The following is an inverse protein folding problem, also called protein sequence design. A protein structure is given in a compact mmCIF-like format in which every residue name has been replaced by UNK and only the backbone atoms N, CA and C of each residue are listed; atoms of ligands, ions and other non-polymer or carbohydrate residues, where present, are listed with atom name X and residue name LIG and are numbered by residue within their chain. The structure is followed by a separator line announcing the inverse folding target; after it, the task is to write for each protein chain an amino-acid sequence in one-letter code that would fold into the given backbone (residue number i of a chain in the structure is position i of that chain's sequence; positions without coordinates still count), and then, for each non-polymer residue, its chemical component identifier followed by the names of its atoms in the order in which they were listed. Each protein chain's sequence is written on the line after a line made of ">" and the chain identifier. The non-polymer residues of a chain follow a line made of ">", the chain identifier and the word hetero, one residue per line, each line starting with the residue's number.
data_IF_322031259671
#
_entry.id   IF_322031259671
#
_cell.length_a   1.000
_cell.length_b   1.000
_cell.length_c   1.000
_cell.angle_alpha   90.00
_cell.angle_beta   90.00
_cell.angle_gamma   90.00
#
_symmetry.space_group_name_H-M   'P 1'
#
loop_
_entity.id
_entity.type
_entity.pdbx_description
1 polymer ?
#
# COMPACT_ATOMS: atom_id res chain seq x y z
N UNK A 1 -79.90 -16.47 -32.23
CA UNK A 1 -80.20 -15.45 -31.54
C UNK A 1 -80.93 -16.01 -29.97
N UNK A 2 -80.79 -15.36 -29.10
CA UNK A 2 -81.11 -15.63 -27.72
C UNK A 2 -81.36 -17.16 -26.77
N UNK A 3 -80.71 -17.85 -25.84
CA UNK A 3 -81.54 -17.95 -24.66
C UNK A 3 -82.71 -18.46 -24.46
N UNK A 4 -82.59 -20.00 -23.91
CA UNK A 4 -83.47 -20.09 -22.84
C UNK A 4 -83.16 -21.11 -21.91
N UNK A 5 -83.17 -21.18 -20.42
CA UNK A 5 -83.01 -22.24 -19.33
C UNK A 5 -83.69 -23.60 -19.67
N UNK A 6 -83.04 -24.78 -19.11
CA UNK A 6 -84.18 -25.44 -18.31
C UNK A 6 -83.02 -26.13 -17.18
N UNK A 7 -83.56 -26.04 -15.59
CA UNK A 7 -83.03 -26.70 -14.48
C UNK A 7 -84.06 -27.81 -14.20
N UNK A 8 -83.52 -28.65 -13.58
CA UNK A 8 -84.33 -29.52 -12.64
C UNK A 8 -85.01 -30.41 -12.58
N UNK A 9 -85.99 -32.06 -12.60
CA UNK A 9 -85.12 -32.55 -10.98
C UNK A 9 -85.41 -34.39 -11.78
N UNK A 10 -84.62 -35.05 -10.84
CA UNK A 10 -85.45 -36.31 -10.94
C UNK A 10 -84.03 -36.95 -9.97
N UNK A 11 -84.73 -37.38 -8.68
CA UNK A 11 -83.21 -37.56 -7.68
C UNK A 11 -83.66 -39.68 -7.40
N UNK A 12 -82.36 -40.40 -6.87
CA UNK A 12 -82.40 -41.15 -5.91
C UNK A 12 -81.60 -42.24 -6.16
N UNK A 13 -80.67 -42.13 -5.53
CA UNK A 13 -79.78 -43.31 -4.49
C UNK A 13 -78.29 -43.03 -4.10
N UNK A 14 -78.57 -42.74 -2.92
CA UNK A 14 -77.14 -42.26 -1.85
C UNK A 14 -77.06 -43.53 -1.76
N UNK A 15 -75.99 -43.89 -2.09
CA UNK A 15 -75.53 -45.50 -1.41
C UNK A 15 -73.93 -44.59 -1.06
N UNK A 16 -73.78 -44.51 0.43
CA UNK A 16 -73.04 -44.29 1.45
C UNK A 16 -71.80 -45.48 1.56
N UNK A 17 -70.86 -45.60 0.46
CA UNK A 17 -69.81 -46.45 0.77
C UNK A 17 -68.41 -45.62 1.38
N UNK A 18 -68.63 -45.81 2.62
CA UNK A 18 -67.94 -45.10 4.01
C UNK A 18 -66.88 -46.57 3.92
N UNK A 19 -66.02 -46.29 3.41
CA UNK A 19 -64.77 -47.23 3.10
C UNK A 19 -63.24 -46.69 3.22
N UNK A 20 -62.89 -46.46 4.16
CA UNK A 20 -60.87 -46.07 4.84
C UNK A 20 -60.31 -45.22 3.87
N UNK A 21 -60.86 -43.71 4.15
CA UNK A 21 -59.55 -42.74 4.92
C UNK A 21 -59.25 -43.16 6.36
N UNK A 22 -58.37 -44.09 6.05
CA UNK A 22 -57.27 -44.01 6.87
C UNK A 22 -55.59 -43.06 6.47
N UNK A 23 -56.00 -41.97 7.08
CA UNK A 23 -55.42 -41.40 8.24
C UNK A 23 -54.18 -42.54 8.47
N UNK A 24 -53.64 -42.82 7.75
CA UNK A 24 -52.20 -42.67 8.16
C UNK A 24 -51.87 -41.14 7.91
N UNK A 25 -52.19 -40.87 9.58
CA UNK A 25 -50.80 -40.68 10.69
C UNK A 25 -49.96 -40.66 9.27
N UNK A 26 -49.35 -39.09 8.75
CA UNK A 26 -48.26 -39.28 7.64
C UNK A 26 -46.93 -39.54 9.27
N UNK A 27 -46.70 -40.79 8.78
CA UNK A 27 -45.18 -41.14 9.46
C UNK A 27 -44.39 -40.53 9.16
N UNK A 28 -44.48 -39.12 9.82
CA UNK A 28 -43.30 -38.58 9.60
C UNK A 28 -42.33 -39.68 10.08
N UNK A 29 -41.50 -40.64 8.83
CA UNK A 29 -40.31 -40.95 8.71
C UNK A 29 -39.53 -39.89 8.51
N UNK A 30 -39.32 -39.48 9.92
CA UNK A 30 -38.17 -38.80 10.46
C UNK A 30 -37.05 -39.97 10.04
N UNK A 31 -36.36 -39.35 8.28
CA UNK A 31 -35.74 -39.80 8.03
C UNK A 31 -34.07 -39.94 8.66
N UNK A 32 -33.90 -40.82 9.77
CA UNK A 32 -32.57 -40.57 10.42
C UNK A 32 -31.68 -39.87 9.51
N UNK A 33 -31.41 -38.67 10.19
CA UNK A 33 -30.39 -37.81 9.46
C UNK A 33 -28.90 -38.89 9.38
N UNK A 34 -28.24 -39.64 8.85
CA UNK A 34 -27.46 -40.88 9.51
C UNK A 34 -26.19 -40.09 10.19
N UNK A 35 -25.43 -40.78 11.02
CA UNK A 35 -24.80 -39.64 11.75
C UNK A 35 -23.45 -39.75 11.17
N UNK A 36 -23.03 -40.53 9.91
CA UNK A 36 -21.92 -39.98 9.01
C UNK A 36 -22.19 -38.95 8.79
N UNK A 37 -23.51 -38.18 8.04
CA UNK A 37 -23.80 -36.78 7.20
C UNK A 37 -23.74 -36.09 8.55
N UNK A 38 -23.98 -36.21 9.66
CA UNK A 38 -23.78 -34.83 10.64
C UNK A 38 -22.10 -34.74 10.46
N UNK A 39 -21.60 -35.94 11.06
CA UNK A 39 -19.79 -36.29 11.06
C UNK A 39 -19.54 -35.87 9.84
N UNK A 40 -19.46 -35.88 8.54
CA UNK A 40 -19.08 -35.39 7.47
C UNK A 40 -19.56 -33.85 7.67
N UNK A 41 -20.32 -33.40 8.04
CA UNK A 41 -20.66 -31.82 8.01
C UNK A 41 -19.97 -31.13 8.83
N UNK A 42 -19.88 -31.86 10.09
CA UNK A 42 -19.16 -31.33 11.51
C UNK A 42 -17.19 -30.97 10.64
N UNK A 43 -17.01 -32.23 9.60
CA UNK A 43 -15.65 -32.26 9.00
C UNK A 43 -15.54 -31.13 8.39
N UNK A 44 -16.33 -30.86 7.75
CA UNK A 44 -16.55 -29.55 6.65
C UNK A 44 -16.39 -28.19 7.22
N UNK A 45 -17.33 -27.86 7.94
CA UNK A 45 -17.39 -26.74 9.10
C UNK A 45 -16.02 -26.78 10.04
N UNK A 46 -15.13 -27.18 10.50
CA UNK A 46 -14.01 -27.44 11.29
C UNK A 46 -13.07 -27.29 10.13
N UNK A 47 -12.78 -27.82 8.89
CA UNK A 47 -12.04 -27.62 7.51
C UNK A 47 -12.06 -25.61 7.25
N UNK A 48 -13.82 -25.35 7.30
CA UNK A 48 -14.30 -24.18 7.03
C UNK A 48 -13.31 -23.63 7.97
N UNK A 49 -13.46 -23.46 9.12
CA UNK A 49 -13.22 -22.42 10.36
C UNK A 49 -11.50 -22.37 9.89
N UNK A 50 -10.35 -23.45 9.69
CA UNK A 50 -9.06 -23.12 9.59
C UNK A 50 -8.77 -22.63 8.57
N UNK A 51 -9.48 -23.03 7.54
CA UNK A 51 -9.36 -21.86 6.34
C UNK A 51 -9.29 -20.39 6.47
N UNK A 52 -10.73 -20.27 6.92
CA UNK A 52 -10.79 -18.82 7.44
C UNK A 52 -9.87 -18.17 8.67
N UNK A 53 -9.46 -19.08 9.50
CA UNK A 53 -8.43 -18.44 10.42
C UNK A 53 -6.92 -18.58 9.30
N UNK A 54 -6.26 -19.02 8.26
CA UNK A 54 -5.59 -19.21 7.47
C UNK A 54 -5.74 -17.62 6.62
N UNK A 55 -6.63 -17.04 6.53
CA UNK A 55 -6.94 -15.82 5.28
C UNK A 55 -7.21 -14.75 6.57
N UNK A 56 -7.97 -15.04 7.69
CA UNK A 56 -7.74 -13.55 8.36
C UNK A 56 -6.34 -13.08 8.69
N UNK A 57 -5.17 -13.93 9.05
CA UNK A 57 -4.09 -13.68 9.29
C UNK A 57 -3.56 -12.91 7.85
N UNK A 58 -4.31 -12.67 7.02
CA UNK A 58 -3.66 -12.32 5.56
C UNK A 58 -4.42 -11.23 4.62
N UNK A 59 -5.28 -10.73 5.62
CA UNK A 59 -6.17 -9.71 5.13
C UNK A 59 -6.13 -8.60 5.85
N UNK A 60 -6.49 -7.27 5.07
CA UNK A 60 -6.67 -6.26 5.76
C UNK A 60 -7.41 -6.12 7.09
N UNK A 61 -7.15 -5.25 8.73
CA UNK A 61 -7.91 -5.08 9.63
C UNK A 61 -9.27 -5.12 9.65
N UNK A 62 -10.15 -4.51 8.48
CA UNK A 62 -11.26 -4.38 8.70
C UNK A 62 -12.17 -5.87 8.00
N UNK A 63 -11.58 -6.29 6.91
CA UNK A 63 -11.93 -7.72 6.65
C UNK A 63 -11.82 -8.84 7.60
N UNK A 64 -10.82 -9.06 8.46
CA UNK A 64 -10.00 -9.75 9.24
C UNK A 64 -10.97 -9.55 10.72
N UNK A 65 -11.68 -8.79 11.33
CA UNK A 65 -12.66 -8.08 11.86
C UNK A 65 -14.30 -8.82 11.66
N UNK A 66 -14.33 -8.92 10.39
CA UNK A 66 -15.63 -9.74 9.28
C UNK A 66 -15.45 -10.90 8.99
N UNK A 67 -13.97 -11.46 9.19
CA UNK A 67 -13.67 -13.03 8.93
C UNK A 67 -13.86 -13.39 10.43
N UNK A 68 -13.48 -13.03 11.20
CA UNK A 68 -13.62 -13.23 12.89
C UNK A 68 -14.95 -13.16 13.28
N UNK A 69 -15.73 -12.53 12.76
CA UNK A 69 -17.34 -12.85 13.02
C UNK A 69 -17.87 -13.51 12.77
N UNK A 70 -17.75 -14.50 11.24
CA UNK A 70 -17.86 -15.42 10.77
C UNK A 70 -17.67 -16.74 10.96
N UNK A 71 -15.82 -16.48 11.79
CA UNK A 71 -15.27 -17.11 12.68
C UNK A 71 -16.56 -17.63 14.12
N UNK A 72 -16.53 -16.70 14.92
CA UNK A 72 -17.66 -16.75 15.53
C UNK A 72 -18.79 -17.47 15.71
N UNK A 73 -19.37 -17.35 14.46
CA UNK A 73 -20.88 -18.02 14.14
C UNK A 73 -20.82 -19.12 14.03
N UNK A 74 -19.36 -19.57 13.73
CA UNK A 74 -19.32 -20.96 12.85
C UNK A 74 -18.67 -21.71 13.91
N UNK A 75 -18.14 -21.15 14.97
CA UNK A 75 -17.99 -21.89 16.50
C UNK A 75 -19.08 -21.92 16.87
N UNK A 76 -20.11 -21.08 17.03
CA UNK A 76 -21.02 -21.78 17.84
C UNK A 76 -22.10 -22.82 16.91
N UNK A 77 -21.61 -22.65 15.58
CA UNK A 77 -23.08 -23.73 14.89
C UNK A 77 -21.92 -24.63 15.39
N UNK A 78 -20.56 -24.97 14.94
CA UNK A 78 -20.36 -26.10 15.52
C UNK A 78 -19.82 -26.64 17.03
N UNK A 79 -20.74 -26.19 17.64
CA UNK A 79 -20.94 -26.39 18.85
C UNK A 79 -22.15 -26.35 18.80
N UNK A 80 -23.10 -26.19 18.25
CA UNK A 80 -24.94 -26.35 18.63
C UNK A 80 -24.71 -28.37 17.85
N UNK A 81 -23.66 -28.57 16.77
CA UNK A 81 -24.19 -29.70 15.98
C UNK A 81 -23.22 -30.80 16.54
N UNK A 82 -22.17 -30.22 17.22
CA UNK A 82 -21.11 -31.41 18.33
C UNK A 82 -22.63 -31.72 19.57
N UNK A 83 -23.13 -30.42 19.73
CA UNK A 83 -24.29 -30.69 21.38
C UNK A 83 -25.05 -32.03 20.58
N UNK A 84 -26.04 -31.49 19.17
CA UNK A 84 -26.96 -32.60 18.62
C UNK A 84 -26.33 -33.92 18.42
N UNK A 85 -25.62 -34.32 17.84
CA UNK A 85 -24.33 -35.90 17.93
C UNK A 85 -24.24 -36.32 19.02
N UNK A 86 -24.05 -35.61 20.21
CA UNK A 86 -23.86 -36.26 21.29
C UNK A 86 -24.98 -36.11 22.53
N UNK A 87 -26.48 -36.09 22.10
CA UNK A 87 -27.42 -35.63 23.08
C UNK A 87 -28.43 -36.41 22.22
N UNK A 88 -27.98 -37.32 21.10
CA UNK A 88 -28.93 -38.40 20.16
C UNK A 88 -30.18 -37.31 19.54
N UNK A 89 -30.19 -38.24 18.65
CA UNK A 89 -30.96 -37.93 17.14
C UNK A 89 -32.35 -37.64 17.12
N UNK A 90 -33.20 -38.29 18.41
CA UNK A 90 -34.92 -37.80 18.98
C UNK A 90 -34.74 -36.24 19.05
N UNK A 91 -34.42 -35.62 19.19
CA UNK A 91 -34.42 -33.95 19.15
C UNK A 91 -33.68 -33.46 18.15
N UNK A 92 -33.38 -33.84 17.17
CA UNK A 92 -32.49 -33.35 16.17
C UNK A 92 -33.48 -32.64 15.31
N UNK A 93 -34.83 -33.07 14.89
CA UNK A 93 -35.53 -32.32 13.54
C UNK A 93 -35.88 -30.76 13.98
N UNK A 94 -36.02 -29.95 15.24
CA UNK A 94 -36.34 -28.64 14.81
C UNK A 94 -34.56 -28.14 15.28
N UNK A 95 -33.07 -28.50 15.95
CA UNK A 95 -31.96 -28.01 15.95
C UNK A 95 -31.57 -27.89 14.39
N UNK A 96 -32.00 -29.10 13.75
CA UNK A 96 -31.62 -29.76 12.07
C UNK A 96 -31.72 -28.05 11.15
N UNK A 97 -32.73 -27.70 11.13
CA UNK A 97 -33.42 -26.47 10.59
C UNK A 97 -33.05 -25.49 10.45
N UNK A 98 -32.76 -25.07 11.79
CA UNK A 98 -31.82 -23.53 12.59
C UNK A 98 -30.07 -24.07 12.28
N UNK A 99 -29.40 -25.21 12.62
CA UNK A 99 -28.32 -24.94 11.93
C UNK A 99 -27.84 -25.09 11.01
N UNK A 100 -28.82 -25.46 10.03
CA UNK A 100 -28.23 -25.80 8.65
C UNK A 100 -28.30 -24.30 7.80
N UNK A 101 -29.91 -23.56 8.80
CA UNK A 101 -30.09 -21.90 8.23
C UNK A 101 -28.95 -20.83 8.87
N UNK A 102 -28.06 -21.43 10.00
CA UNK A 102 -27.32 -20.49 10.74
C UNK A 102 -25.67 -20.91 9.79
N UNK A 103 -25.74 -22.38 9.13
CA UNK A 103 -24.57 -22.38 8.09
C UNK A 103 -25.07 -21.91 6.95
N UNK A 104 -25.84 -21.69 6.18
CA UNK A 104 -26.10 -21.48 5.09
C UNK A 104 -26.00 -19.84 5.16
N UNK A 105 -26.19 -18.84 6.16
CA UNK A 105 -25.92 -17.20 6.42
C UNK A 105 -24.71 -17.73 6.59
N UNK A 106 -23.75 -17.92 7.36
CA UNK A 106 -22.55 -17.97 7.93
C UNK A 106 -21.52 -17.85 6.46
N UNK A 107 -21.94 -19.02 5.59
CA UNK A 107 -21.94 -19.26 4.24
C UNK A 107 -22.06 -18.12 3.13
N UNK A 108 -23.27 -17.50 3.05
CA UNK A 108 -23.62 -15.93 2.44
C UNK A 108 -23.00 -15.06 3.06
N UNK A 109 -22.78 -14.77 4.38
CA UNK A 109 -21.79 -13.68 4.48
C UNK A 109 -20.33 -13.91 4.35
N UNK A 110 -19.75 -14.99 4.99
CA UNK A 110 -18.45 -15.43 3.87
C UNK A 110 -18.35 -15.31 2.44
N UNK A 111 -19.32 -15.41 1.86
CA UNK A 111 -19.24 -15.11 0.06
C UNK A 111 -19.35 -13.70 -0.12
N UNK A 112 -20.15 -13.19 0.61
CA UNK A 112 -20.36 -11.47 -0.12
C UNK A 112 -18.94 -10.52 0.59
N UNK A 113 -18.28 -11.08 1.47
CA UNK A 113 -16.99 -10.74 2.05
C UNK A 113 -15.85 -10.79 0.75
N UNK A 114 -15.76 -12.06 0.37
CA UNK A 114 -15.11 -12.64 -0.24
C UNK A 114 -15.21 -11.82 -1.69
N UNK A 115 -16.37 -11.95 -2.44
CA UNK A 115 -16.82 -11.28 -3.65
C UNK A 115 -16.38 -10.20 -3.45
N UNK A 116 -16.16 -9.22 -2.57
CA UNK A 116 -15.89 -8.01 -1.90
C UNK A 116 -14.78 -7.59 -2.16
N UNK A 117 -13.88 -8.25 -2.01
CA UNK A 117 -12.68 -7.99 -1.35
C UNK A 117 -11.50 -8.96 -2.13
N UNK A 118 -11.86 -9.89 -3.43
CA UNK A 118 -10.74 -10.70 -4.26
C UNK A 118 -9.68 -11.59 -4.15
N UNK A 119 -9.84 -11.64 -3.20
CA UNK A 119 -8.40 -12.16 -2.25
C UNK A 119 -8.00 -13.33 -3.01
N UNK A 120 -7.07 -13.93 -3.54
CA UNK A 120 -6.81 -15.24 -4.18
C UNK A 120 -6.73 -16.54 -2.73
N UNK A 121 -6.86 -15.63 -1.43
CA UNK A 121 -6.62 -16.84 -0.18
C UNK A 121 -8.54 -17.77 0.02
N UNK A 122 -8.66 -16.77 -0.49
CA UNK A 122 -10.40 -17.14 -0.36
C UNK A 122 -10.90 -18.57 -0.97
N UNK A 123 -9.88 -19.02 -2.54
CA UNK A 123 -10.52 -20.30 -3.46
C UNK A 123 -10.41 -21.72 -2.46
N UNK A 124 -9.60 -21.81 -1.29
CA UNK A 124 -10.00 -22.75 -0.19
C UNK A 124 -11.21 -23.33 0.23
N UNK A 125 -11.79 -21.37 0.79
CA UNK A 125 -12.96 -22.02 1.81
C UNK A 125 -14.09 -21.85 0.90
N UNK A 126 -14.06 -21.25 -0.75
CA UNK A 126 -14.95 -21.64 -1.70
C UNK A 126 -15.43 -22.65 -1.93
N UNK A 127 -14.41 -23.83 -2.25
CA UNK A 127 -14.07 -24.80 -2.47
C UNK A 127 -14.65 -25.82 -0.85
N UNK A 128 -14.64 -25.70 0.26
CA UNK A 128 -14.67 -25.80 1.23
C UNK A 128 -16.19 -25.70 1.41
N UNK A 129 -16.56 -24.42 1.27
CA UNK A 129 -18.18 -24.10 1.46
C UNK A 129 -19.13 -24.84 0.09
N UNK A 130 -18.46 -25.46 -1.02
CA UNK A 130 -19.30 -26.02 -1.60
C UNK A 130 -19.76 -27.24 -1.64
N UNK A 131 -18.45 -28.21 -1.22
CA UNK A 131 -18.81 -29.44 0.23
C UNK A 131 -19.24 -29.41 0.40
N UNK A 132 -19.66 -28.30 2.01
CA UNK A 132 -20.38 -28.43 2.35
C UNK A 132 -22.08 -28.50 2.47
N UNK A 133 -22.50 -27.47 1.14
CA UNK A 133 -23.70 -27.59 0.26
C UNK A 133 -24.13 -29.18 0.26
N UNK A 134 -23.08 -29.84 -1.05
CA UNK A 134 -23.15 -31.18 -1.34
C UNK A 134 -23.32 -32.14 -0.12
N UNK A 135 -22.69 -32.37 1.31
CA UNK A 135 -22.96 -32.92 1.86
C UNK A 135 -24.24 -32.67 2.81
N UNK A 136 -24.54 -31.05 2.94
CA UNK A 136 -26.38 -30.94 3.04
C UNK A 136 -27.63 -31.47 2.52
N UNK A 137 -27.01 -31.67 0.99
CA UNK A 137 -28.28 -32.13 -0.29
C UNK A 137 -27.90 -33.56 0.42
N UNK A 138 -26.75 -34.07 0.48
CA UNK A 138 -27.10 -35.92 1.06
C UNK A 138 -28.05 -36.37 2.25
N UNK A 139 -28.49 -35.35 2.38
CA UNK A 139 -29.70 -35.28 3.66
C UNK A 139 -30.88 -35.59 2.97
N UNK A 140 -31.96 -36.52 3.58
CA UNK A 140 -33.03 -36.89 2.97
C UNK A 140 -34.15 -35.81 3.51
N UNK A 141 -34.58 -34.99 2.00
CA UNK A 141 -35.45 -34.06 1.87
C UNK A 141 -34.94 -32.75 2.52
N UNK A 142 -33.91 -32.83 2.15
CA UNK A 142 -33.14 -31.35 1.88
C UNK A 142 -32.47 -31.03 0.86
N UNK A 143 -33.10 -30.01 -0.11
CA UNK A 143 -32.45 -29.66 -1.17
C UNK A 143 -32.04 -28.27 -0.99
N UNK A 144 -31.10 -28.38 -1.36
CA UNK A 144 -30.43 -27.61 -1.25
C UNK A 144 -30.36 -26.47 -3.04
N UNK A 145 -30.79 -25.51 -3.12
CA UNK A 145 -30.63 -24.57 -4.12
C UNK A 145 -28.92 -24.41 -4.97
N UNK A 146 -29.10 -24.40 -6.34
CA UNK A 146 -28.15 -24.12 -6.92
C UNK A 146 -27.69 -22.58 -6.25
N UNK A 147 -26.01 -22.55 -6.28
CA UNK A 147 -25.69 -21.45 -5.95
C UNK A 147 -24.35 -21.14 -6.47
N UNK A 148 -23.77 -20.06 -6.88
CA UNK A 148 -22.48 -19.46 -6.95
C UNK A 148 -21.81 -18.78 -6.14
N UNK A 149 -20.57 -19.03 -5.12
CA UNK A 149 -19.97 -18.53 -3.95
C UNK A 149 -18.83 -17.84 -4.99
N UNK A 150 -18.16 -18.06 -5.94
CA UNK A 150 -17.15 -17.39 -6.26
C UNK A 150 -17.00 -17.36 -7.89
N UNK A 151 -16.37 -16.59 -8.15
CA UNK A 151 -15.94 -16.88 -9.32
C UNK A 151 -14.08 -15.93 -9.84
N UNK A 152 -13.30 -17.17 -10.28
CA UNK A 152 -11.67 -17.34 -10.22
C UNK A 152 -11.34 -17.41 -11.80
N UNK A 153 -10.18 -16.36 -12.14
CA UNK A 153 -9.74 -15.27 -11.10
C UNK A 153 -10.95 -14.08 -11.24
N UNK A 154 -10.59 -13.36 -10.52
CA UNK A 154 -11.56 -11.83 -10.68
C UNK A 154 -11.26 -11.24 -11.51
N UNK A 155 -9.60 -10.68 -11.71
CA UNK A 155 -8.76 -10.10 -12.62
C UNK A 155 -8.09 -11.20 -13.76
N UNK A 156 -7.43 -11.16 -14.49
CA UNK A 156 -6.79 -11.66 -15.46
C UNK A 156 -5.90 -10.56 -16.31
N UNK A 157 -4.53 -11.30 -16.33
CA UNK A 157 -3.58 -10.20 -17.22
C UNK A 157 -3.34 -10.87 -18.78
N UNK A 158 -3.45 -9.88 -19.12
CA UNK A 158 -3.26 -10.02 -20.75
C UNK A 158 -2.41 -11.03 -21.38
N UNK A 159 -1.51 -11.33 -20.46
CA UNK A 159 -0.02 -12.41 -21.28
C UNK A 159 -0.10 -13.27 -20.91
N UNK A 160 -1.60 -13.78 -19.38
CA UNK A 160 -1.75 -15.06 -19.25
C UNK A 160 -2.32 -16.31 -19.96
N UNK A 161 -1.33 -17.36 -20.21
CA UNK A 161 -1.39 -18.94 -20.84
C UNK A 161 -2.37 -19.57 -20.17
N UNK A 162 -3.13 -19.40 -19.14
CA UNK A 162 -3.89 -20.23 -18.40
C UNK A 162 -4.95 -19.30 -18.41
N UNK A 163 -5.98 -18.85 -19.15
CA UNK A 163 -6.93 -18.18 -18.80
C UNK A 163 -8.72 -19.07 -18.50
N UNK A 164 -8.34 -19.94 -17.44
CA UNK A 164 -8.87 -20.73 -16.88
C UNK A 164 -9.93 -19.29 -15.95
N UNK A 165 -11.10 -19.47 -16.11
CA UNK A 165 -12.04 -18.81 -15.72
C UNK A 165 -12.83 -19.96 -15.05
N UNK A 166 -12.91 -20.29 -13.38
CA UNK A 166 -13.56 -21.04 -12.73
C UNK A 166 -14.51 -20.47 -12.00
N UNK A 167 -15.77 -21.03 -11.54
CA UNK A 167 -16.84 -21.00 -10.75
C UNK A 167 -16.76 -21.86 -10.13
N UNK A 168 -16.44 -21.45 -8.56
CA UNK A 168 -17.22 -22.16 -7.07
C UNK A 168 -18.29 -22.37 -6.97
N UNK A 169 -19.31 -23.10 -6.35
CA UNK A 169 -20.47 -22.93 -6.30
C UNK A 169 -20.73 -24.60 -5.85
N UNK A 170 -22.17 -24.60 -5.36
CA UNK A 170 -23.28 -26.08 -5.61
C UNK A 170 -23.67 -25.86 -6.57
N UNK A 171 -23.64 -26.82 -7.79
CA UNK A 171 -24.38 -27.17 -9.11
C UNK A 171 -24.73 -28.79 -9.04
N UNK A 172 -26.11 -28.99 -8.53
CA UNK A 172 -26.48 -30.46 -8.08
C UNK A 172 -26.90 -31.48 -9.62
N UNK A 173 -27.06 -30.57 -10.43
CA UNK A 173 -28.37 -31.05 -11.58
C UNK A 173 -26.95 -30.36 -12.99
N UNK A 174 -25.90 -30.50 -12.39
CA UNK A 174 -25.07 -30.70 -14.09
C UNK A 174 -24.62 -32.35 -13.82
N UNK A 175 -24.66 -32.82 -14.97
CA UNK A 175 -24.17 -33.93 -15.81
C UNK A 175 -24.08 -33.88 -17.18
N UNK A 176 -23.75 -34.94 -17.61
CA UNK A 176 -23.34 -35.28 -19.18
C UNK A 176 -24.19 -34.50 -20.11
N UNK A 177 -25.68 -34.77 -19.91
CA UNK A 177 -26.59 -34.42 -20.48
C UNK A 177 -26.87 -33.19 -20.64
N UNK A 178 -27.19 -32.64 -18.72
CA UNK A 178 -27.03 -31.22 -18.64
C UNK A 178 -25.95 -30.22 -18.17
N UNK A 179 -25.50 -29.72 -19.29
CA UNK A 179 -24.40 -28.83 -19.01
C UNK A 179 -24.77 -27.71 -18.76
N UNK A 180 -24.26 -27.20 -17.87
CA UNK A 180 -24.07 -25.22 -17.58
C UNK A 180 -23.44 -24.85 -18.61
N UNK A 181 -23.89 -23.95 -18.96
CA UNK A 181 -22.89 -22.81 -19.76
C UNK A 181 -22.72 -21.10 -19.48
N UNK A 182 -22.33 -20.79 -19.77
CA UNK A 182 -21.72 -19.11 -19.72
C UNK A 182 -22.08 -18.46 -20.69
N UNK A 183 -22.68 -17.29 -20.65
CA UNK A 183 -22.74 -16.50 -21.49
C UNK A 183 -21.73 -15.15 -21.73
N UNK A 184 -20.84 -15.10 -22.42
CA UNK A 184 -19.79 -14.17 -22.44
C UNK A 184 -19.77 -12.62 -23.37
N UNK A 185 -20.46 -11.59 -22.58
CA UNK A 185 -19.84 -10.45 -23.13
C UNK A 185 -19.12 -9.22 -22.86
N UNK A 186 -18.40 -8.86 -24.05
CA UNK A 186 -17.84 -7.56 -24.01
C UNK A 186 -17.85 -6.38 -24.96
N UNK A 187 -17.29 -5.39 -24.16
CA UNK A 187 -17.47 -4.09 -25.20
C UNK A 187 -16.78 -4.61 -27.00
N UNK A 188 -17.76 -4.00 -27.38
CA UNK A 188 -17.02 -4.04 -29.01
C UNK A 188 -16.81 -5.67 -29.57
N UNK A 189 -17.22 -6.78 -28.79
CA UNK A 189 -17.25 -7.96 -29.07
C UNK A 189 -18.58 -8.83 -29.22
N UNK A 190 -18.74 -9.79 -30.07
CA UNK A 190 -19.97 -10.49 -30.26
C UNK A 190 -20.63 -11.68 -29.15
N UNK A 191 -21.22 -11.27 -28.49
CA UNK A 191 -21.73 -12.13 -27.03
C UNK A 191 -21.29 -13.78 -27.69
N UNK A 192 -20.55 -14.31 -27.06
CA UNK A 192 -20.37 -15.98 -27.19
C UNK A 192 -21.30 -16.68 -25.86
N UNK A 193 -21.64 -18.06 -26.35
CA UNK A 193 -22.21 -19.05 -25.12
C UNK A 193 -21.13 -19.96 -25.55
N UNK A 194 -20.93 -20.34 -24.06
CA UNK A 194 -19.81 -21.58 -24.37
C UNK A 194 -20.06 -22.56 -23.18
N UNK A 195 -20.17 -23.88 -23.07
CA UNK A 195 -19.97 -25.25 -22.44
C UNK A 195 -18.84 -24.85 -21.26
N UNK A 196 -19.56 -24.71 -19.83
CA UNK A 196 -18.67 -25.25 -18.57
C UNK A 196 -18.38 -26.83 -18.49
N UNK A 197 -16.52 -26.58 -18.27
CA UNK A 197 -16.12 -28.26 -17.79
C UNK A 197 -16.45 -28.18 -16.60
N UNK A 198 -16.74 -29.35 -16.29
CA UNK A 198 -16.92 -29.73 -14.67
C UNK A 198 -15.54 -29.93 -14.09
N UNK A 199 -14.89 -29.96 -13.00
CA UNK A 199 -13.66 -29.71 -12.31
C UNK A 199 -13.64 -30.42 -10.79
N UNK A 200 -12.68 -31.21 -10.29
CA UNK A 200 -13.11 -31.91 -8.69
C UNK A 200 -13.07 -30.17 -8.09
N UNK A 201 -13.59 -30.43 -6.88
CA UNK A 201 -13.86 -29.73 -5.59
C UNK A 201 -15.29 -29.03 -5.82
N UNK A 202 -16.27 -29.24 -6.72
CA UNK A 202 -17.16 -28.47 -7.19
C UNK A 202 -17.16 -27.24 -8.03
N UNK A 203 -16.55 -27.23 -8.67
CA UNK A 203 -16.08 -26.21 -9.55
C UNK A 203 -16.42 -26.93 -11.00
N UNK A 204 -17.03 -25.52 -11.84
CA UNK A 204 -16.88 -25.30 -13.23
C UNK A 204 -16.36 -24.23 -13.64
N UNK A 205 -15.62 -24.43 -15.03
CA UNK A 205 -15.22 -23.28 -15.72
C UNK A 205 -15.23 -23.28 -17.18
N UNK A 206 -14.25 -22.48 -17.49
CA UNK A 206 -14.44 -22.46 -18.98
C UNK A 206 -12.94 -21.71 -19.37
N UNK A 207 -12.76 -21.87 -20.29
CA UNK A 207 -10.88 -21.00 -20.97
C UNK A 207 -11.13 -19.65 -21.77
N UNK A 208 -11.53 -18.46 -21.12
CA UNK A 208 -11.27 -17.35 -21.58
C UNK A 208 -11.13 -16.89 -23.12
N UNK A 209 -12.15 -17.19 -24.43
CA UNK A 209 -11.50 -16.58 -25.77
C UNK A 209 -10.56 -15.72 -25.70
N UNK A 210 -9.34 -15.39 -26.41
CA UNK A 210 -8.54 -14.21 -27.02
C UNK A 210 -9.33 -13.34 -26.97
N UNK A 211 -10.41 -13.38 -28.29
CA UNK A 211 -11.70 -12.21 -28.48
C UNK A 211 -12.44 -11.39 -27.27
N UNK A 212 -12.07 -11.65 -26.07
CA UNK A 212 -12.96 -11.07 -24.83
C UNK A 212 -11.75 -10.52 -24.24
N UNK A 213 -9.96 -10.49 -24.23
CA UNK A 213 -9.13 -10.03 -23.72
C UNK A 213 -8.59 -8.84 -23.86
N UNK A 214 -9.53 -7.77 -23.28
CA UNK A 214 -9.17 -6.52 -23.79
C UNK A 214 -8.80 -5.78 -22.65
N UNK A 215 -7.47 -4.70 -22.43
CA UNK A 215 -7.30 -4.02 -21.37
C UNK A 215 -7.88 -3.26 -21.16
N UNK A 216 -7.97 -3.01 -19.73
CA UNK A 216 -9.08 -2.03 -18.63
C UNK A 216 -10.45 -2.06 -18.90
N UNK A 217 -10.90 -3.50 -19.44
CA UNK A 217 -12.41 -3.78 -19.38
C UNK A 217 -12.92 -4.70 -18.56
N UNK A 218 -14.48 -4.44 -18.13
CA UNK A 218 -14.97 -5.71 -18.04
C UNK A 218 -15.23 -6.54 -18.58
N UNK A 219 -15.33 -8.05 -18.29
CA UNK A 219 -16.41 -9.24 -19.13
C UNK A 219 -17.19 -9.51 -18.37
N UNK A 220 -18.54 -9.35 -18.92
CA UNK A 220 -19.95 -9.63 -18.48
C UNK A 220 -19.99 -11.38 -18.71
N UNK A 221 -20.15 -12.16 -17.54
CA UNK A 221 -20.59 -13.41 -17.71
C UNK A 221 -21.87 -13.79 -17.24
N UNK A 222 -22.97 -14.22 -17.61
CA UNK A 222 -23.93 -14.87 -16.70
C UNK A 222 -23.68 -16.17 -17.48
N UNK A 223 -23.86 -16.73 -16.13
CA UNK A 223 -23.51 -18.69 -15.94
C UNK A 223 -24.99 -19.13 -15.56
N UNK A 224 -24.78 -19.96 -16.81
CA UNK A 224 -26.59 -20.51 -16.56
C UNK A 224 -26.56 -21.97 -16.21
N UNK A 225 -26.98 -22.14 -14.82
CA UNK A 225 -26.68 -23.81 -14.44
C UNK A 225 -28.20 -24.29 -14.60
N UNK A 226 -28.52 -25.67 -14.96
CA UNK A 226 -29.67 -26.41 -14.99
C UNK A 226 -30.15 -26.43 -14.04
N UNK A 227 -31.42 -26.65 -13.86
CA UNK A 227 -32.52 -27.10 -12.21
C UNK A 227 -33.52 -27.52 -12.74
N UNK A 228 -33.51 -28.89 -12.20
CA UNK A 228 -34.84 -30.16 -11.90
C UNK A 228 -35.34 -28.74 -10.97
N UNK A 229 -36.90 -28.84 -11.77
CA UNK A 229 -37.97 -28.56 -11.51
C UNK A 229 -39.36 -29.14 -11.01
N UNK A 230 -39.26 -30.53 -11.76
CA UNK A 230 -40.32 -31.36 -11.54
C UNK A 230 -39.60 -32.36 -12.44
N UNK A 231 -39.94 -33.96 -12.01
CA UNK A 231 -38.75 -35.22 -12.43
C UNK A 231 -38.26 -35.45 -13.71
N UNK A 232 -38.66 -34.62 -14.36
CA UNK A 232 -38.44 -34.39 -16.24
C UNK A 232 -37.65 -33.46 -16.67
N UNK A 233 -38.04 -32.10 -16.04
CA UNK A 233 -38.27 -30.66 -16.64
C UNK A 233 -37.00 -29.92 -16.20
N UNK A 234 -35.79 -29.75 -16.88
CA UNK A 234 -34.78 -28.74 -16.53
C UNK A 234 -35.01 -27.38 -17.21
N UNK A 235 -35.28 -26.41 -15.91
CA UNK A 235 -34.99 -25.00 -15.75
C UNK A 235 -33.71 -24.60 -15.66
N UNK A 236 -33.44 -22.64 -16.23
CA UNK A 236 -31.90 -22.76 -15.82
C UNK A 236 -32.22 -21.61 -14.75
N UNK A 237 -30.99 -21.82 -14.15
CA UNK A 237 -31.00 -20.62 -13.00
C UNK A 237 -29.57 -19.34 -13.39
N UNK A 238 -29.52 -18.35 -13.91
CA UNK A 238 -28.43 -17.63 -14.29
C UNK A 238 -28.08 -16.70 -12.56
N UNK A 239 -26.61 -16.95 -13.09
CA UNK A 239 -25.77 -16.06 -11.92
C UNK A 239 -24.93 -15.29 -12.43
N UNK A 240 -25.37 -14.00 -12.72
CA UNK A 240 -23.93 -12.69 -12.24
C UNK A 240 -22.71 -12.63 -12.54
N UNK A 241 -21.73 -12.52 -13.04
CA UNK A 241 -20.24 -12.36 -12.53
C UNK A 241 -20.19 -11.61 -13.32
N UNK A 242 -18.36 -10.69 -12.50
CA UNK A 242 -17.44 -10.24 -13.78
C UNK A 242 -16.36 -10.69 -13.78
N UNK A 243 -15.52 -10.72 -14.65
CA UNK A 243 -14.17 -10.19 -14.64
C UNK A 243 -13.77 -9.68 -14.95
N UNK A 244 -11.94 -8.42 -14.45
CA UNK A 244 -11.84 -7.69 -15.23
C UNK A 244 -10.18 -7.93 -15.69
N UNK A 245 -10.15 -7.38 -16.75
CA UNK A 245 -8.86 -7.33 -18.03
C UNK A 245 -8.18 -6.49 -17.01
N UNK A 246 -7.02 -6.76 -16.70
CA UNK A 246 -5.79 -5.73 -15.97
C UNK A 246 -4.99 -4.81 -17.22
N UNK A 247 -4.56 -3.63 -17.10
CA UNK A 247 -3.47 -2.72 -17.95
C UNK A 247 -2.13 -3.67 -18.04
N UNK A 248 -1.98 -3.78 -19.35
CA UNK A 248 -0.69 -4.52 -19.21
C UNK A 248 0.48 -3.75 -18.48
N UNK A 249 0.26 -2.16 -18.47
CA UNK A 249 1.43 -1.22 -18.04
C UNK A 249 0.63 -0.68 -17.69
N UNK A 250 0.30 -0.80 -15.99
CA UNK A 250 -0.53 0.31 -15.04
C UNK A 250 0.01 1.38 -14.50
N UNK A 251 1.52 1.39 -14.00
CA UNK A 251 2.38 2.37 -13.90
C UNK A 251 3.11 3.35 -15.17
N UNK A 252 3.32 4.51 -14.91
CA UNK A 252 3.57 5.33 -15.77
C UNK A 252 4.40 6.65 -14.38
N UNK A 253 5.35 6.49 -14.85
CA UNK A 253 6.67 6.42 -13.99
C UNK A 253 7.64 8.24 -14.97
N UNK A 254 7.20 9.33 -13.95
CA UNK A 254 8.19 10.61 -14.44
C UNK A 254 9.67 10.88 -13.89
N UNK A 255 10.64 10.87 -14.22
CA UNK A 255 11.89 11.29 -13.69
C UNK A 255 12.22 13.00 -13.95
N UNK A 256 12.85 13.97 -12.96
CA UNK A 256 13.32 14.75 -13.22
C UNK A 256 15.12 14.97 -12.28
N UNK A 257 15.93 14.62 -13.03
CA UNK A 257 16.97 14.56 -12.90
C UNK A 257 17.63 15.51 -12.32
N UNK A 258 18.15 15.93 -11.67
CA UNK A 258 18.32 17.40 -10.97
C UNK A 258 20.28 17.23 -10.97
N UNK A 259 20.90 18.17 -10.95
CA UNK A 259 22.23 18.13 -10.90
C UNK A 259 22.39 19.19 -9.16
N UNK A 260 23.69 19.55 -8.87
CA UNK A 260 23.70 20.55 -8.07
C UNK A 260 24.08 21.85 -8.95
N UNK A 261 23.36 23.14 -8.64
CA UNK A 261 23.87 23.80 -9.33
C UNK A 261 24.73 24.59 -9.11
N UNK A 262 26.11 24.54 -9.66
CA UNK A 262 27.49 25.33 -9.46
C UNK A 262 27.96 26.49 -8.84
N UNK A 263 26.63 27.38 -9.45
CA UNK A 263 26.46 28.78 -9.21
C UNK A 263 26.01 29.10 -8.13
N UNK A 264 25.67 27.94 -7.29
CA UNK A 264 24.67 28.30 -5.89
C UNK A 264 25.77 29.07 -4.82
N UNK A 265 27.06 28.81 -4.45
CA UNK A 265 28.32 29.04 -3.56
C UNK A 265 28.83 30.18 -4.14
N UNK A 266 29.50 30.82 -3.72
CA UNK A 266 30.34 32.49 -4.28
C UNK A 266 31.58 32.12 -3.50
N UNK A 267 32.53 32.31 -3.95
CA UNK A 267 33.65 32.45 -3.25
C UNK A 267 34.13 34.09 -3.43
N UNK A 268 34.16 34.62 -2.53
CA UNK A 268 34.41 36.22 -2.24
C UNK A 268 35.29 36.32 -1.12
N UNK A 269 36.57 37.19 -1.71
CA UNK A 269 37.70 37.47 -0.34
C UNK A 269 36.65 39.08 0.08
N UNK A 270 37.26 39.17 1.24
CA UNK A 270 36.55 40.52 2.05
C UNK A 270 37.14 41.74 1.11
N UNK A 271 36.38 42.94 1.19
CA UNK A 271 36.65 44.02 -0.01
C UNK A 271 38.02 44.74 1.09
N UNK A 272 37.65 44.92 2.26
CA UNK A 272 38.67 45.47 2.77
C UNK A 272 39.23 43.99 4.10
N UNK A 273 39.91 45.07 5.41
CA UNK A 273 40.28 43.80 6.24
C UNK A 273 39.59 44.44 7.82
N UNK A 274 38.87 43.50 8.45
CA UNK A 274 38.71 44.05 9.75
C UNK A 274 39.75 44.74 10.91
N UNK A 275 39.94 45.28 11.43
CA UNK A 275 41.09 45.91 12.55
C UNK A 275 40.47 45.63 13.82
N UNK A 276 41.11 45.15 14.42
CA UNK A 276 40.95 45.07 16.42
C UNK A 276 42.19 45.75 17.21
N UNK A 277 42.43 46.13 17.95
CA UNK A 277 43.24 46.96 18.68
C UNK A 277 42.73 46.85 20.41
N UNK A 278 43.97 46.85 20.45
CA UNK A 278 44.48 46.75 22.14
C UNK A 278 45.12 47.92 22.24
N UNK A 279 44.46 48.59 23.23
CA UNK A 279 45.96 49.73 24.22
C UNK A 279 46.24 50.10 25.39
N UNK A 280 47.00 50.85 25.96
CA UNK A 280 46.84 50.46 27.57
C UNK A 280 45.69 50.64 28.18
N UNK A 281 44.39 51.44 27.58
CA UNK A 281 43.36 51.81 28.19
C UNK A 281 42.16 50.53 28.48
N UNK A 282 42.85 49.27 27.30
CA UNK A 282 42.38 48.68 27.19
C UNK A 282 42.83 47.31 27.61
N UNK A 283 43.27 46.59 28.70
CA UNK A 283 44.06 45.55 28.75
C UNK A 283 43.29 44.19 28.40
N UNK A 284 44.16 43.19 27.48
CA UNK A 284 44.47 42.21 27.47
C UNK A 284 42.63 41.79 26.39
N UNK A 285 42.74 41.76 24.84
CA UNK A 285 41.12 41.76 23.95
C UNK A 285 41.55 40.55 23.77
N UNK A 286 40.74 39.08 24.17
CA UNK A 286 40.96 37.93 23.73
C UNK A 286 39.03 37.77 22.61
N UNK A 287 39.44 37.59 21.57
CA UNK A 287 37.88 37.85 20.94
C UNK A 287 38.15 36.81 20.04
N UNK A 288 36.61 36.04 19.81
CA UNK A 288 36.29 35.06 18.70
C UNK A 288 34.76 36.18 17.97
N UNK A 289 35.48 36.13 16.58
CA UNK A 289 34.56 36.53 15.52
C UNK A 289 34.47 35.36 14.80
N UNK A 290 32.28 35.26 14.26
CA UNK A 290 31.98 34.38 13.38
C UNK A 290 32.20 35.36 12.43
N UNK A 291 32.02 34.05 11.22
CA UNK A 291 31.77 33.60 9.71
C UNK A 291 31.24 35.09 9.38
N UNK A 292 30.02 34.73 10.07
CA UNK A 292 28.40 35.68 9.79
C UNK A 292 29.00 36.91 10.13
N UNK A 293 29.31 37.47 11.57
CA UNK A 293 29.67 39.06 11.56
C UNK A 293 30.89 39.33 11.11
N UNK A 294 31.63 38.90 10.48
CA UNK A 294 32.48 39.21 9.72
C UNK A 294 32.19 39.66 8.18
N UNK A 295 31.36 38.62 7.63
CA UNK A 295 30.63 38.82 6.43
C UNK A 295 29.73 39.80 6.64
N UNK A 296 28.67 39.84 7.93
CA UNK A 296 28.33 41.05 7.62
C UNK A 296 28.94 42.60 7.92
N UNK A 297 29.58 42.96 8.53
CA UNK A 297 30.54 44.01 8.51
C UNK A 297 31.87 44.03 7.41
N UNK A 298 31.79 43.32 6.87
CA UNK A 298 33.19 43.52 5.75
C UNK A 298 32.32 43.50 4.36
N UNK A 299 31.70 42.90 4.16
CA UNK A 299 30.76 42.37 2.70
C UNK A 299 29.48 43.40 2.39
N UNK A 300 28.50 43.25 3.64
CA UNK A 300 27.61 43.24 3.89
C UNK A 300 26.67 43.59 2.77
N UNK A 301 26.26 42.47 1.70
CA UNK A 301 25.69 42.30 0.65
C UNK A 301 24.59 41.03 1.42
N UNK A 302 23.51 41.45 1.71
CA UNK A 302 22.60 40.57 2.54
C UNK A 302 21.36 40.05 0.99
N UNK A 303 21.52 40.55 -0.23
CA UNK A 303 20.64 40.98 -0.92
C UNK A 303 21.12 39.63 -1.73
N UNK A 304 22.22 39.95 -2.05
CA UNK A 304 22.85 38.93 -3.22
C UNK A 304 22.85 37.71 -2.62
N UNK A 305 23.14 37.26 -1.09
CA UNK A 305 24.47 36.61 -0.68
C UNK A 305 23.37 35.72 1.01
N UNK A 306 23.39 35.11 1.11
CA UNK A 306 22.42 34.25 2.25
C UNK A 306 23.76 34.55 3.10
N UNK A 307 23.71 35.20 4.57
CA UNK A 307 24.87 35.57 5.93
C UNK A 307 24.91 34.54 6.66
N UNK A 308 23.35 33.92 6.78
CA UNK A 308 23.74 32.83 7.76
C UNK A 308 24.54 31.56 7.09
N UNK A 309 24.91 31.61 5.87
CA UNK A 309 25.36 30.22 5.21
C UNK A 309 27.02 30.91 5.05
N UNK A 310 27.11 31.93 5.87
CA UNK A 310 28.65 32.87 5.60
C UNK A 310 29.23 31.62 6.07
N UNK A 311 30.36 31.07 5.12
CA UNK A 311 32.10 30.35 6.36
C UNK A 311 33.19 30.79 5.30
N UNK A 312 34.42 30.74 6.50
CA UNK A 312 35.82 31.28 6.17
C UNK A 312 36.05 30.22 5.17
N UNK A 313 36.82 30.51 4.15
CA UNK A 313 37.46 29.55 3.19
C UNK A 313 38.75 29.79 3.57
N UNK A 314 39.47 31.11 3.51
CA UNK A 314 40.91 31.60 3.34
C UNK A 314 40.47 32.19 5.17
N UNK A 315 41.87 32.61 5.57
CA UNK A 315 41.72 33.65 6.56
C UNK A 315 43.18 33.79 6.50
N UNK A 316 43.37 35.17 5.81
CA UNK A 316 44.74 35.87 6.12
C UNK A 316 44.59 37.01 7.07
N UNK A 317 45.78 37.17 8.03
CA UNK A 317 46.56 38.03 8.96
C UNK A 317 47.38 38.38 9.06
N UNK A 318 47.67 39.58 9.45
CA UNK A 318 48.69 40.20 8.93
C UNK A 318 48.63 41.28 11.23
N UNK A 319 49.86 41.16 11.54
CA UNK A 319 49.71 41.98 13.16
C UNK A 319 50.84 43.21 13.02
N UNK A 320 50.78 43.98 13.72
CA UNK A 320 51.18 44.63 14.09
C UNK A 320 51.65 44.52 16.13
N UNK A 321 52.45 44.30 16.56
CA UNK A 321 53.34 44.18 17.84
C UNK A 321 54.80 44.41 18.11
N UNK A 322 55.13 43.75 19.44
CA UNK A 322 56.65 44.04 19.74
C UNK A 322 56.57 45.66 20.31
N UNK A 323 55.80 46.59 20.57
CA UNK A 323 56.24 48.02 21.32
C UNK A 323 56.51 47.78 22.47
N UNK A 324 57.45 48.34 23.19
CA UNK A 324 57.07 48.48 24.39
C UNK A 324 57.44 49.78 24.86
N UNK A 325 56.85 50.27 25.80
CA UNK A 325 56.88 51.75 26.62
C UNK A 325 58.29 51.90 26.83
N UNK A 326 58.98 51.01 27.18
CA UNK A 326 60.21 51.17 28.00
C UNK A 326 61.33 49.47 27.99
N UNK A 327 62.76 49.81 28.09
CA UNK A 327 63.48 48.51 28.07
C UNK A 327 63.12 47.80 28.93
N UNK A 328 62.84 48.43 30.24
CA UNK A 328 62.34 47.15 31.76
C UNK A 328 60.88 46.49 31.48
N UNK A 329 59.85 47.03 30.44
CA UNK A 329 58.83 46.50 30.57
C UNK A 329 58.30 45.26 29.63
N UNK A 330 57.43 45.06 29.17
CA UNK A 330 56.57 43.85 28.54
C UNK A 330 56.47 44.56 27.44
N UNK A 331 56.59 43.71 26.06
CA UNK A 331 55.95 43.93 25.34
C UNK A 331 54.55 43.74 24.55
N UNK A 332 54.01 44.58 24.05
CA UNK A 332 52.77 44.20 22.95
C UNK A 332 52.97 42.88 22.23
N UNK A 333 51.79 42.05 22.43
CA UNK A 333 51.73 40.79 21.72
C UNK A 333 50.32 40.51 20.86
N UNK A 334 50.58 40.24 20.05
CA UNK A 334 48.86 39.96 18.86
C UNK A 334 49.08 38.18 18.45
N UNK A 335 48.30 37.38 18.84
CA UNK A 335 48.24 36.22 17.94
C UNK A 335 47.00 35.89 17.26
N UNK A 336 47.04 35.68 16.63
CA UNK A 336 45.59 34.56 15.64
C UNK A 336 46.15 33.21 16.34
N UNK A 337 45.01 32.74 16.99
CA UNK A 337 45.49 31.12 18.24
C UNK A 337 44.72 30.46 17.26
N UNK A 338 43.43 30.51 16.43
CA UNK A 338 42.79 29.75 15.78
C UNK A 338 41.71 29.98 14.80
N UNK A 339 41.01 29.80 13.47
CA UNK A 339 40.39 29.66 12.62
C UNK A 339 39.98 28.26 12.25
N UNK A 340 38.94 28.47 11.74
CA UNK A 340 37.61 27.46 11.28
C UNK A 340 37.07 27.68 10.32
N UNK A 341 36.26 27.07 9.21
CA UNK A 341 35.15 27.37 8.79
C UNK A 341 33.94 28.06 9.40
N UNK A 342 33.48 28.50 10.87
CA UNK A 342 32.77 29.24 11.24
C UNK A 342 33.18 30.67 12.00
N UNK A 343 34.72 30.61 12.90
CA UNK A 343 34.73 30.97 13.18
C UNK A 343 36.44 31.61 13.37
N UNK A 344 37.03 32.97 14.00
CA UNK A 344 38.10 33.19 14.25
C UNK A 344 38.47 33.69 15.58
N UNK A 345 40.01 33.00 16.08
CA UNK A 345 39.90 33.90 17.30
C UNK A 345 41.54 33.93 17.08
N UNK A 346 41.56 35.56 18.26
CA UNK A 346 42.77 36.08 18.26
C UNK A 346 42.71 36.88 20.08
N UNK A 347 44.09 36.56 20.08
CA UNK A 347 44.42 37.49 21.15
C UNK A 347 45.77 38.78 20.89
N UNK A 348 45.42 39.90 21.90
CA UNK A 348 45.77 41.23 21.66
C UNK A 348 45.98 41.65 23.15
N UNK A 349 47.32 41.69 23.30
CA UNK A 349 48.01 41.92 24.54
C UNK A 349 48.74 43.34 24.75
N UNK A 350 48.14 44.36 25.04
CA UNK A 350 48.95 45.58 25.39
C UNK A 350 49.06 46.06 26.79
N UNK A 351 50.17 45.85 27.47
CA UNK A 351 50.69 45.96 29.05
C UNK A 351 50.72 47.42 28.80
N UNK A 352 50.87 47.91 30.09
CA UNK A 352 50.87 49.47 31.02
C UNK A 352 51.86 49.29 31.80
N UNK A 353 53.13 50.18 31.50
CA UNK A 353 54.29 50.52 32.19
C UNK A 353 53.67 51.90 33.60
N UNK A 354 53.79 51.44 34.86
CA UNK A 354 53.47 52.45 35.64
C UNK A 354 54.88 53.28 36.17
N UNK A 355 54.84 54.39 36.63
CA UNK A 355 56.27 55.29 36.53
C UNK A 355 57.23 54.50 37.76
N UNK A 356 58.19 54.32 36.90
CA UNK A 356 59.53 53.92 38.08
C UNK A 356 60.58 53.74 37.27
N UNK A 357 62.00 53.69 37.70
CA UNK A 357 62.89 53.69 37.48
C UNK A 357 63.53 52.59 36.63
N UNK A 358 64.21 52.91 35.42
CA UNK A 358 64.54 51.38 34.27
C UNK A 358 66.04 51.55 34.47
N UNK A 359 66.68 53.19 34.58
CA UNK A 359 68.09 52.89 34.99
C UNK A 359 68.12 54.45 36.02
N UNK A 360 69.49 54.61 36.07
CA UNK A 360 69.90 55.50 37.27
C UNK A 360 69.69 57.46 36.50
N UNK A 361 69.67 56.83 35.00
CA UNK A 361 69.37 58.04 34.55
C UNK A 361 67.90 58.10 33.42
N UNK A 362 67.33 57.05 33.72
CA UNK A 362 66.10 56.99 32.76
C UNK A 362 65.05 56.44 33.61
N UNK A 363 64.03 57.56 33.52
CA UNK A 363 62.20 57.31 34.52
C UNK A 363 61.82 57.16 33.00
N UNK A 364 60.73 56.11 33.36
CA UNK A 364 59.77 55.84 32.44
C UNK A 364 58.33 56.68 33.17
N UNK A 365 58.34 57.50 31.97
CA UNK A 365 57.39 58.47 32.64
C UNK A 365 55.68 58.17 32.48
N UNK A 366 55.50 56.35 32.49
CA UNK A 366 54.06 55.94 32.64
C UNK A 366 54.04 56.02 31.29
N UNK A 367 53.90 55.23 30.40
CA UNK A 367 53.77 54.38 28.97
C UNK A 367 52.92 53.73 28.47
N UNK A 368 52.16 53.57 27.40
CA UNK A 368 51.30 52.39 27.05
C UNK A 368 51.71 51.96 26.07
N UNK A 369 51.71 50.48 25.09
CA UNK A 369 51.30 50.08 24.10
C UNK A 369 50.27 50.25 23.47
N UNK A 370 50.68 49.68 21.97
CA UNK A 370 49.42 48.79 21.21
C UNK A 370 49.96 47.34 20.62
N UNK A 371 48.91 46.76 20.81
CA UNK A 371 48.83 45.57 19.66
C UNK A 371 47.54 46.04 18.62
N UNK A 372 48.19 45.40 17.14
CA UNK A 372 47.05 45.20 16.50
C UNK A 372 46.84 43.94 15.24
N UNK A 373 45.93 43.94 15.19
CA UNK A 373 45.63 42.78 14.48
C UNK A 373 45.16 43.52 13.28
N UNK A 374 44.80 42.93 12.23
CA UNK A 374 44.28 42.72 10.60
C UNK A 374 43.68 42.11 10.17
N UNK A 375 42.26 41.36 9.90
CA UNK A 375 41.83 40.13 9.86
C UNK A 375 41.18 40.81 8.26
N UNK A 376 41.81 39.64 6.99
CA UNK A 376 40.93 39.74 5.36
C UNK A 376 40.59 38.56 5.46
N UNK A 377 39.52 37.90 5.51
CA UNK A 377 38.71 36.47 4.96
C UNK A 377 38.25 36.44 3.85
N UNK A 378 38.69 35.06 3.30
CA UNK A 378 37.86 35.06 2.35
C UNK A 378 36.62 34.46 2.43
N UNK A 379 35.26 34.69 2.16
CA UNK A 379 34.12 33.65 2.58
C UNK A 379 34.06 33.13 1.36
N UNK A 380 33.03 31.49 1.70
CA UNK A 380 32.43 30.79 1.12
C UNK A 380 30.70 30.84 1.24
N UNK A 381 29.69 31.72 0.68
CA UNK A 381 28.61 31.69 0.76
C UNK A 381 27.67 31.22 0.22
N UNK A 382 26.03 31.05 0.47
CA UNK A 382 25.18 30.78 -0.58
C UNK A 382 24.78 31.96 -1.32
N UNK A 383 24.18 31.72 -2.24
CA UNK A 383 23.74 33.13 -3.37
C UNK A 383 22.15 33.01 -3.00
N UNK A 384 21.51 33.96 -3.06
CA UNK A 384 19.75 34.39 -2.71
C UNK A 384 19.52 33.82 -4.08
N UNK A 385 18.09 33.51 -3.96
CA UNK A 385 17.31 33.43 -5.20
C UNK A 385 18.26 32.48 -6.56
N UNK A 386 19.19 31.58 -6.25
CA UNK A 386 20.15 31.10 -6.93
C UNK A 386 19.14 29.23 -6.61
N UNK A 387 18.79 29.08 -7.11
CA UNK A 387 18.37 27.53 -7.10
C UNK A 387 19.70 26.29 -6.66
N UNK A 388 19.06 25.57 -5.65
CA UNK A 388 20.15 24.45 -5.34
C UNK A 388 20.64 23.42 -6.18
N UNK A 389 19.17 23.50 -7.30
CA UNK A 389 19.46 21.83 -7.93
C UNK A 389 18.97 22.60 -9.40
N UNK A 390 19.46 22.33 -10.69
CA UNK A 390 19.00 22.67 -11.61
C UNK A 390 19.03 21.83 -12.86
N UNK A 391 17.84 21.32 -13.35
CA UNK A 391 17.02 20.61 -14.27
C UNK A 391 18.40 19.92 -14.81
N UNK A 392 18.49 18.70 -15.34
CA UNK A 392 19.64 17.82 -16.06
C UNK A 392 19.11 16.90 -17.26
N UNK A 393 18.34 16.13 -17.15
CA UNK A 393 17.32 15.53 -17.87
C UNK A 393 16.37 15.00 -17.20
N UNK A 394 15.45 15.09 -17.90
CA UNK A 394 13.71 14.07 -17.55
C UNK A 394 13.76 12.92 -18.49
N UNK A 395 12.90 12.08 -17.84
CA UNK A 395 12.61 10.66 -18.90
C UNK A 395 11.54 10.53 -18.17
N UNK A 396 11.13 8.99 -19.16
CA UNK A 396 9.58 8.72 -18.62
C UNK A 396 10.12 6.89 -18.75
N UNK A 397 9.33 6.30 -17.76
CA UNK A 397 9.05 4.84 -18.02
C UNK A 397 7.71 4.44 -17.84
N UNK A 398 7.23 3.38 -18.08
CA UNK A 398 6.04 2.54 -17.71
C UNK A 398 6.65 1.61 -16.91
N UNK A 399 5.71 0.54 -16.61
CA UNK A 399 6.10 -0.99 -15.85
C UNK A 399 4.90 -1.78 -15.58
N UNK A 400 4.40 -2.58 -16.08
CA UNK A 400 4.14 -3.75 -15.38
C UNK A 400 3.69 -3.93 -13.44
N UNK A 401 2.96 -4.74 -12.99
CA UNK A 401 2.74 -4.75 -11.95
C UNK A 401 4.13 -5.63 -11.56
N UNK A 402 4.62 -5.59 -10.00
CA UNK A 402 5.21 -6.74 -9.93
C UNK A 402 6.90 -6.84 -10.87
N UNK A 403 7.09 -5.71 -11.43
CA UNK A 403 8.36 -5.48 -12.52
C UNK A 403 8.84 -4.41 -12.58
N UNK A 404 10.40 -4.55 -12.77
CA UNK A 404 11.43 -3.57 -12.68
C UNK A 404 10.67 -2.57 -14.09
N UNK A 405 11.21 -1.54 -13.81
CA UNK A 405 11.30 -0.68 -15.31
C UNK A 405 12.78 -0.89 -15.72
N UNK A 406 13.09 -0.16 -16.96
CA UNK A 406 13.93 -0.09 -17.75
C UNK A 406 15.12 0.62 -16.78
N UNK A 407 16.25 0.53 -16.77
CA UNK A 407 17.01 1.44 -16.26
C UNK A 407 17.49 2.67 -16.41
N UNK A 408 16.65 3.85 -15.83
CA UNK A 408 17.47 5.14 -16.20
C UNK A 408 18.83 5.53 -16.00
N UNK A 409 19.77 5.57 -17.23
CA UNK A 409 21.08 6.10 -17.01
C UNK A 409 21.31 7.66 -16.31
N UNK A 410 22.09 7.95 -14.93
CA UNK A 410 22.14 8.96 -14.39
C UNK A 410 23.71 9.20 -14.50
N UNK A 411 23.54 10.48 -15.47
CA UNK A 411 24.95 11.20 -15.63
C UNK A 411 25.74 11.48 -14.36
N UNK A 412 27.26 11.26 -14.15
CA UNK A 412 28.39 11.22 -13.07
C UNK A 412 28.30 12.57 -12.31
N UNK A 413 27.34 13.53 -12.81
CA UNK A 413 26.90 14.92 -12.06
C UNK A 413 25.50 15.15 -11.50
N UNK A 414 24.50 13.68 -11.67
CA UNK A 414 23.60 13.51 -10.63
C UNK A 414 23.32 14.23 -9.20
N UNK A 415 22.24 14.96 -8.93
CA UNK A 415 22.59 15.12 -6.78
C UNK A 415 21.30 14.64 -6.67
N UNK A 416 19.87 14.42 -7.11
CA UNK A 416 18.76 14.35 -6.85
C UNK A 416 18.04 13.80 -8.11
N UNK A 417 16.76 13.09 -7.84
CA UNK A 417 15.75 12.61 -8.57
C UNK A 417 14.53 12.34 -8.23
N UNK A 418 13.70 13.94 -8.84
CA UNK A 418 12.14 13.13 -8.34
C UNK A 418 11.47 12.51 -9.38
N UNK A 419 11.26 11.77 -8.29
CA UNK A 419 10.20 10.32 -9.31
C UNK A 419 8.65 10.78 -8.76
N UNK A 420 7.65 10.50 -9.99
CA UNK A 420 6.83 10.74 -9.67
C UNK A 420 5.95 9.72 -10.44
N UNK A 421 5.25 8.92 -9.39
CA UNK A 421 4.49 7.62 -10.36
C UNK A 421 3.12 7.51 -9.99
N UNK A 422 2.32 7.06 -11.17
CA UNK A 422 1.00 7.00 -11.40
C UNK A 422 0.68 5.86 -11.99
N UNK A 423 0.02 5.59 -10.73
CA UNK A 423 -0.90 4.10 -10.87
C UNK A 423 -2.27 4.12 -11.59
N UNK A 424 -2.45 3.36 -12.87
CA UNK A 424 -3.87 3.56 -13.32
C UNK A 424 -4.42 2.14 -14.01
N UNK A 425 -5.16 1.89 -12.90
CA UNK A 425 -5.71 0.30 -13.91
C UNK A 425 -7.58 0.42 -13.32
N UNK A 426 -8.27 1.02 -14.70
CA UNK A 426 -9.82 0.70 -14.71
C UNK A 426 -9.78 2.27 -13.87
N UNK A 427 -10.93 2.17 -12.58
CA UNK A 427 -11.19 2.77 -11.62
C UNK A 427 -10.22 3.68 -10.36
N UNK A 428 -9.27 2.50 -10.66
CA UNK A 428 -7.96 2.83 -9.49
C UNK A 428 -7.01 3.63 -9.91
N UNK A 429 -7.19 4.82 -9.16
CA UNK A 429 -5.65 5.94 -9.54
C UNK A 429 -5.22 6.20 -8.42
N UNK A 430 -3.85 6.23 -8.53
CA UNK A 430 -2.59 6.38 -7.18
C UNK A 430 -1.55 7.09 -7.59
N UNK A 431 -1.39 8.58 -7.18
CA UNK A 431 -0.30 8.92 -7.51
C UNK A 431 0.41 9.50 -6.49
N UNK A 432 2.13 9.16 -6.39
CA UNK A 432 2.97 9.49 -5.48
C UNK A 432 4.20 9.75 -6.13
N UNK A 433 4.84 10.32 -5.52
CA UNK A 433 5.70 11.27 -5.33
C UNK A 433 7.19 10.79 -4.70
N UNK A 434 8.18 10.28 -5.01
CA UNK A 434 9.63 10.61 -3.98
C UNK A 434 10.67 11.06 -4.68
N UNK A 435 11.68 11.58 -3.78
CA UNK A 435 13.00 11.93 -3.54
C UNK A 435 13.93 10.88 -3.54
N UNK A 436 14.86 10.53 -4.43
CA UNK A 436 16.39 9.95 -4.60
C UNK A 436 17.49 11.41 -4.35
N UNK A 437 18.27 10.93 -3.60
CA UNK A 437 19.78 11.92 -3.44
C UNK A 437 21.00 10.88 -3.70
N UNK A 438 22.09 11.25 -3.70
CA UNK A 438 23.25 10.01 -4.06
C UNK A 438 22.97 10.18 -2.65
N UNK A 439 22.72 10.54 -1.37
CA UNK A 439 23.08 10.22 -0.14
C UNK A 439 21.79 8.96 0.46
N UNK A 440 20.64 9.15 -0.32
CA UNK A 440 19.56 8.64 -0.03
C UNK A 440 19.08 7.82 -1.01
N UNK A 441 20.00 6.69 -1.54
CA UNK A 441 20.00 6.21 -2.97
C UNK A 441 18.84 5.31 -3.36
N UNK A 442 18.25 5.34 -1.94
CA UNK A 442 16.12 4.53 -2.41
C UNK A 442 15.86 5.02 -1.48
N UNK A 443 14.57 5.10 -2.04
CA UNK A 443 12.84 5.58 -1.48
C UNK A 443 11.83 4.86 -2.11
N UNK A 444 11.14 4.02 -1.14
CA UNK A 444 9.98 3.15 -0.57
C UNK A 444 8.95 4.10 -0.62
N UNK A 445 7.35 3.39 -1.40
CA UNK A 445 6.14 3.74 -1.15
C UNK A 445 5.53 2.74 -1.00
N UNK A 446 4.30 2.71 -0.80
CA UNK A 446 3.37 1.64 -1.03
C UNK A 446 3.24 0.51 -1.97
N UNK A 447 3.31 1.47 -3.14
CA UNK A 447 3.08 1.11 -4.74
C UNK A 447 4.36 0.02 -5.15
N UNK A 448 5.73 0.79 -5.14
CA UNK A 448 6.85 0.66 -5.42
C UNK A 448 7.92 1.19 -4.74
N UNK A 449 9.28 0.68 -5.07
CA UNK A 449 10.72 0.95 -4.78
C UNK A 449 11.91 1.56 -5.63
N UNK A 450 12.51 2.82 -5.63
CA UNK A 450 12.79 3.36 -6.53
C UNK A 450 14.53 2.96 -6.12
N UNK A 451 15.23 2.61 -6.68
CA UNK A 451 17.11 2.63 -6.06
C UNK A 451 17.60 2.91 -7.14
N UNK A 452 18.96 3.79 -6.90
CA UNK A 452 20.53 3.92 -7.69
C UNK A 452 21.00 2.89 -7.64
N UNK A 453 22.01 2.20 -8.67
CA UNK A 453 22.67 1.13 -8.55
C UNK A 453 23.51 1.73 -9.49
N UNK A 454 24.91 1.42 -9.11
CA UNK A 454 25.94 1.96 -10.28
C UNK A 454 25.74 3.10 -11.50
N UNK A 455 25.08 3.81 -10.83
CA UNK A 455 25.02 5.07 -11.77
C UNK A 455 23.45 4.70 -12.64
N UNK A 456 22.58 3.92 -12.25
CA UNK A 456 21.14 3.59 -13.05
C UNK A 456 19.95 3.63 -12.19
N UNK A 457 18.86 4.47 -12.26
CA UNK A 457 18.07 4.44 -11.04
C UNK A 457 17.01 3.14 -12.01
N UNK A 458 16.39 2.70 -11.16
CA UNK A 458 15.63 1.37 -11.14
C UNK A 458 14.19 1.65 -10.50
N UNK A 459 13.35 1.46 -10.95
CA UNK A 459 11.99 1.03 -10.37
C UNK A 459 11.22 0.05 -9.92
N UNK A 460 11.26 -0.67 -9.14
CA UNK A 460 10.72 -2.01 -8.89
C UNK A 460 8.98 -1.95 -8.40
N UNK A 461 7.89 -2.17 -9.23
CA UNK A 461 6.29 -1.85 -8.94
C UNK A 461 6.13 -3.19 -7.91
N UNK A 462 5.25 -3.33 -7.04
CA UNK A 462 4.63 -4.05 -6.19
C UNK A 462 3.63 -4.90 -6.84
#
# INVERSE_FOLDING_TARGET
>A
MKRLFVMIAGAKKVVVVFMLITLSLACSASASVDPMTLGGLLVVLQQLRSQLDAVSNNVDQAASARIHQIELALDGTIKELQAVIKDGFDKANTTEQKVFSDVYSVMGQANTEFQQNGYWAYVGANSTLANAATVLEGIPFVKVKPYMFAVTPIRIEIDDSDRLVSFYGHFPDIDESHKAKVKVRAEGVAEKTLELGSYPGGRIGFVLPPDFVREGRFVELVVSVPIVKYYVYHTFQDFDARLYVAIRQPFTFAFAVKQGNPELWATLPAPSEDHERADSGRTSNNQTLSSRDLFSKLVSDNTTYDMDTAAFAAMESRKHDDEHPCDCCDHSKASLDRWDSSSVSFSLYAPTCGDHMCSVFNHCGGGGTNADIWLKPTFKVKRRNVPEHIPLTTATATAKRRSETDPVSLQNVWSMVEIVGVFRDGKEEHKRSVTVTRDVPVATTEMWTASVENGNLKVQTR
#
